data_IF_464551895200
#
_entry.id   IF_464551895200
#
_cell.length_a   1.000
_cell.length_b   1.000
_cell.length_c   1.000
_cell.angle_alpha   90.00
_cell.angle_beta   90.00
_cell.angle_gamma   90.00
#
_symmetry.space_group_name_H-M   'P 1'
#
loop_
_entity.id
_entity.type
_entity.pdbx_description
1 polymer ?
#
# COMPACT_ATOMS: atom_id res chain seq x y z
N UNK A 1 2.52 -54.55 -9.71
CA UNK A 1 1.81 -53.80 -10.70
C UNK A 1 2.20 -52.35 -10.68
N UNK A 2 2.56 -51.53 -11.48
CA UNK A 2 3.63 -50.18 -11.69
C UNK A 2 2.87 -49.41 -10.86
N UNK A 3 3.77 -48.57 -10.74
CA UNK A 3 3.80 -47.03 -10.00
C UNK A 3 3.63 -46.60 -11.47
N UNK A 4 2.55 -45.53 -11.72
CA UNK A 4 2.25 -44.37 -13.30
C UNK A 4 2.01 -42.97 -12.44
N UNK A 5 3.06 -41.92 -12.47
CA UNK A 5 2.76 -40.60 -11.70
C UNK A 5 1.82 -40.02 -13.18
N UNK A 6 1.05 -38.82 -12.99
CA UNK A 6 0.40 -37.97 -13.83
C UNK A 6 -0.72 -36.99 -13.21
N UNK A 7 0.36 -36.12 -12.25
CA UNK A 7 0.28 -34.59 -12.80
C UNK A 7 -1.15 -34.59 -14.21
N UNK A 8 -1.93 -34.00 -12.78
CA UNK A 8 -2.58 -32.56 -13.89
C UNK A 8 -2.53 -31.74 -13.03
N UNK A 9 -1.34 -30.94 -13.50
CA UNK A 9 -1.33 -29.14 -13.97
C UNK A 9 -2.55 -28.28 -13.89
N UNK A 10 -2.46 -27.00 -13.09
CA UNK A 10 -2.63 -25.95 -13.13
C UNK A 10 -4.24 -25.53 -13.78
N UNK A 11 -4.44 -24.29 -13.17
CA UNK A 11 -5.34 -23.38 -12.82
C UNK A 11 -6.40 -23.10 -11.72
N UNK A 12 -6.85 -22.18 -11.01
CA UNK A 12 -6.84 -21.19 -10.53
C UNK A 12 -6.00 -21.45 -9.02
N UNK A 13 -4.74 -20.17 -8.83
CA UNK A 13 -4.80 -19.35 -8.04
C UNK A 13 -5.37 -18.48 -7.80
N UNK A 14 -5.04 -18.22 -5.96
CA UNK A 14 -5.91 -17.69 -5.48
C UNK A 14 -6.47 -17.64 -5.01
N UNK A 15 -7.37 -18.48 -4.34
CA UNK A 15 -8.18 -18.04 -2.86
C UNK A 15 -7.38 -16.77 -2.16
N UNK A 16 -7.38 -15.69 -2.49
CA UNK A 16 -6.99 -14.42 -2.18
C UNK A 16 -8.23 -14.19 -0.95
N UNK A 17 -8.19 -14.88 0.32
CA UNK A 17 -9.06 -14.87 1.32
C UNK A 17 -8.78 -13.06 1.54
N UNK A 18 -9.88 -12.64 1.38
CA UNK A 18 -10.21 -10.98 0.97
C UNK A 18 -9.62 -10.23 2.39
N UNK A 19 -8.31 -9.67 2.49
CA UNK A 19 -7.97 -9.51 3.48
C UNK A 19 -9.24 -8.30 4.00
N UNK A 20 -9.51 -8.63 5.32
CA UNK A 20 -10.98 -7.88 5.77
C UNK A 20 -10.09 -6.29 5.81
N UNK A 21 -10.50 -5.57 4.76
CA UNK A 21 -10.01 -4.08 5.08
C UNK A 21 -8.84 -3.61 3.74
N UNK A 22 -8.41 -4.53 3.06
CA UNK A 22 -7.08 -4.15 2.05
C UNK A 22 -7.91 -4.95 0.53
N UNK A 23 -8.13 -4.52 0.11
CA UNK A 23 -9.15 -4.94 -1.36
C UNK A 23 -8.53 -4.13 -2.43
N UNK A 24 -8.46 -4.45 -3.53
CA UNK A 24 -7.99 -3.70 -4.92
C UNK A 24 -7.66 -2.28 -4.75
N UNK A 25 -9.26 -1.76 -4.47
CA UNK A 25 -9.94 -0.45 -4.75
C UNK A 25 -8.86 0.08 -3.31
N UNK A 26 -8.75 0.14 -2.30
CA UNK A 26 -7.84 0.45 -1.33
C UNK A 26 -6.90 1.12 -1.33
N UNK A 27 -6.09 0.10 -2.00
CA UNK A 27 -4.29 0.05 -3.02
C UNK A 27 -3.91 0.74 -4.33
N UNK A 28 -5.06 0.81 -5.13
CA UNK A 28 -5.35 1.82 -6.37
C UNK A 28 -5.49 2.67 -5.49
N UNK A 29 -6.33 3.27 -4.40
CA UNK A 29 -6.33 4.65 -3.96
C UNK A 29 -5.31 5.37 -3.02
N UNK A 30 -4.33 4.40 -2.29
CA UNK A 30 -2.99 4.57 -1.83
C UNK A 30 -2.38 5.23 -3.39
N UNK A 31 -1.95 4.63 -3.65
CA UNK A 31 -1.24 4.81 -5.21
C UNK A 31 -1.91 5.66 -5.69
N UNK A 32 -2.67 6.60 -6.11
CA UNK A 32 -3.13 7.52 -6.60
C UNK A 32 -3.26 8.57 -6.08
N UNK A 33 -2.81 8.68 -4.41
CA UNK A 33 -2.91 9.54 -3.39
C UNK A 33 -1.39 9.47 -3.40
N UNK A 34 -0.78 8.93 -3.05
CA UNK A 34 0.93 8.72 -3.14
C UNK A 34 1.57 9.68 -4.63
N UNK A 35 0.61 9.26 -5.60
CA UNK A 35 1.31 10.39 -6.88
C UNK A 35 0.93 11.83 -7.10
N UNK A 36 -0.08 12.13 -6.32
CA UNK A 36 -0.71 13.70 -6.36
C UNK A 36 0.06 14.02 -5.11
N UNK A 37 0.28 13.49 -4.16
CA UNK A 37 1.18 14.04 -2.70
C UNK A 37 2.47 14.06 -3.18
N UNK A 38 2.80 13.28 -4.06
CA UNK A 38 4.33 13.68 -4.08
C UNK A 38 4.52 14.56 -5.41
N UNK A 39 3.62 14.63 -6.04
CA UNK A 39 3.46 15.81 -7.30
C UNK A 39 3.54 17.03 -6.62
N UNK A 40 2.20 17.33 -5.26
CA UNK A 40 2.21 18.50 -4.87
C UNK A 40 3.28 19.52 -4.18
N UNK A 41 4.41 18.73 -4.07
CA UNK A 41 5.31 19.83 -3.79
C UNK A 41 5.18 20.39 -2.37
N UNK A 42 3.83 19.88 -1.79
CA UNK A 42 4.03 20.52 -0.11
C UNK A 42 4.44 19.30 0.66
N UNK A 43 5.56 19.90 1.27
CA UNK A 43 6.32 18.99 2.72
C UNK A 43 5.50 18.73 3.43
N UNK A 44 4.50 19.56 3.97
CA UNK A 44 3.54 19.13 5.01
C UNK A 44 2.60 18.71 4.65
N UNK A 45 1.73 18.58 3.58
CA UNK A 45 0.78 17.74 3.10
C UNK A 45 1.52 16.29 2.95
N UNK A 46 2.83 16.21 2.33
CA UNK A 46 3.65 14.85 2.63
C UNK A 46 4.07 13.82 4.13
N UNK A 47 4.64 15.04 4.55
CA UNK A 47 4.85 14.36 5.95
C UNK A 47 3.51 13.90 6.58
N UNK A 48 2.22 14.87 6.40
CA UNK A 48 0.89 14.17 7.22
C UNK A 48 0.79 13.08 6.98
N UNK A 49 0.71 13.10 5.70
CA UNK A 49 0.28 11.29 5.13
C UNK A 49 1.33 10.33 5.41
N UNK A 50 2.37 10.18 5.38
CA UNK A 50 3.25 9.82 5.37
C UNK A 50 3.06 9.33 6.97
N UNK A 51 2.92 10.13 8.23
CA UNK A 51 2.18 9.88 9.37
C UNK A 51 0.78 8.67 9.73
N UNK A 52 0.19 8.69 8.31
CA UNK A 52 -1.10 7.50 8.45
C UNK A 52 -0.33 6.28 8.59
N UNK A 53 0.61 6.02 8.11
CA UNK A 53 1.79 4.87 8.60
C UNK A 53 1.91 4.48 10.10
N UNK A 54 1.61 5.50 10.71
CA UNK A 54 1.75 5.47 12.19
C UNK A 54 0.57 4.49 12.66
N UNK A 55 -0.31 4.65 12.09
CA UNK A 55 -1.87 4.10 12.67
C UNK A 55 -1.91 2.76 12.22
N UNK A 56 -1.05 2.08 11.30
CA UNK A 56 -0.96 0.92 10.86
C UNK A 56 -0.87 -0.24 11.58
N UNK A 57 -2.03 -1.28 12.15
CA UNK A 57 -2.00 -2.56 13.16
C UNK A 57 -0.62 -3.01 12.81
N UNK A 58 0.30 -3.65 14.27
CA UNK A 58 1.81 -4.17 14.17
C UNK A 58 1.88 -5.17 12.79
N UNK A 59 0.69 -6.06 12.43
CA UNK A 59 1.05 -7.00 11.26
C UNK A 59 1.23 -6.55 10.16
N UNK A 60 0.18 -5.70 9.62
CA UNK A 60 0.49 -5.00 8.62
C UNK A 60 1.36 -4.11 8.31
N UNK A 61 2.14 -3.78 9.79
CA UNK A 61 2.93 -2.29 9.83
C UNK A 61 4.18 -3.17 9.26
N UNK A 62 4.33 -4.52 9.70
CA UNK A 62 5.79 -5.27 9.54
C UNK A 62 5.83 -5.87 8.24
N UNK A 63 4.91 -6.16 7.46
CA UNK A 63 4.40 -6.67 6.27
C UNK A 63 5.37 -5.15 5.15
N UNK A 64 4.16 -4.26 5.75
CA UNK A 64 4.54 -2.91 4.84
C UNK A 64 5.72 -2.40 5.11
N UNK A 65 7.00 -2.74 6.19
CA UNK A 65 8.13 -2.26 6.36
C UNK A 65 8.82 -3.39 5.95
N UNK A 66 8.66 -4.76 5.39
CA UNK A 66 9.65 -5.80 5.29
C UNK A 66 9.08 -5.44 3.37
N UNK A 67 8.04 -5.16 3.06
CA UNK A 67 8.31 -4.52 1.47
C UNK A 67 8.99 -3.33 1.11
N UNK A 68 8.68 -2.48 1.93
CA UNK A 68 9.27 -1.30 1.85
C UNK A 68 10.68 -1.40 1.87
N UNK A 69 11.60 -2.52 2.46
CA UNK A 69 12.46 -2.24 3.04
C UNK A 69 13.98 -2.89 1.84
N UNK A 70 12.35 -3.91 1.06
CA UNK A 70 12.83 -4.51 -0.03
C UNK A 70 13.23 -3.92 -1.42
N UNK A 71 11.89 -2.48 -1.44
CA UNK A 71 12.06 -2.15 -2.67
C UNK A 71 12.75 -0.59 -2.45
N UNK A 72 13.19 -0.26 -1.33
CA UNK A 72 13.73 1.36 -1.08
C UNK A 72 14.45 0.89 0.42
N UNK A 73 15.29 0.52 -0.10
CA UNK A 73 16.62 -0.01 1.17
C UNK A 73 17.40 1.18 1.24
N UNK A 74 16.68 2.67 0.76
CA UNK A 74 17.29 4.07 1.07
C UNK A 74 16.02 4.93 1.72
N UNK A 75 14.68 4.25 1.97
CA UNK A 75 13.46 4.92 2.27
C UNK A 75 13.20 5.70 1.09
N UNK A 76 11.70 6.04 1.16
CA UNK A 76 10.77 6.34 0.13
C UNK A 76 11.94 7.93 -0.38
N UNK A 77 11.42 8.03 -1.78
CA UNK A 77 11.70 9.55 -1.96
C UNK A 77 11.32 10.48 -1.26
N UNK A 78 11.91 12.16 -1.17
CA UNK A 78 11.03 13.31 -0.85
C UNK A 78 10.17 13.56 -1.90
N UNK A 79 9.41 14.47 -0.60
CA UNK A 79 8.18 15.31 -1.48
C UNK A 79 8.44 16.07 -2.00
N UNK A 80 9.89 16.83 -1.35
CA UNK A 80 10.36 18.49 -2.17
C UNK A 80 11.34 17.95 -2.93
N UNK A 81 11.06 18.67 -3.58
CA UNK A 81 11.82 19.22 -5.37
C UNK A 81 11.30 17.85 -6.48
N UNK A 82 10.10 17.36 -6.67
CA UNK A 82 9.82 17.06 -7.85
C UNK A 82 9.76 15.62 -8.21
N UNK A 83 10.25 15.19 -6.53
CA UNK A 83 10.45 13.57 -6.81
C UNK A 83 9.39 12.59 -6.19
N UNK A 84 8.99 11.68 -6.84
CA UNK A 84 7.85 10.62 -6.62
C UNK A 84 8.43 9.52 -5.38
N UNK A 85 7.40 9.87 -4.28
CA UNK A 85 7.44 9.19 -3.46
C UNK A 85 8.04 7.43 -3.67
N UNK A 86 7.88 7.15 -4.85
CA UNK A 86 8.06 5.86 -5.28
C UNK A 86 9.31 5.78 -6.16
N UNK A 87 9.89 6.52 -6.63
CA UNK A 87 10.84 7.37 -7.62
C UNK A 87 10.81 7.12 -9.03
N UNK A 88 9.95 6.25 -9.20
CA UNK A 88 9.31 5.25 -10.46
C UNK A 88 8.57 4.32 -10.44
N UNK A 89 7.76 4.03 -11.52
CA UNK A 89 6.51 3.33 -11.40
C UNK A 89 6.90 1.65 -11.13
N UNK A 90 7.88 1.48 -11.85
CA UNK A 90 9.11 0.14 -11.88
C UNK A 90 8.69 -0.12 -9.95
N UNK A 91 9.16 0.78 -9.25
CA UNK A 91 9.03 0.24 -7.91
C UNK A 91 7.76 0.30 -6.96
N UNK A 92 7.87 0.84 -7.49
CA UNK A 92 5.82 1.49 -6.99
C UNK A 92 4.72 0.01 -7.18
N UNK A 93 5.09 -0.95 -8.66
CA UNK A 93 4.75 -1.86 -8.82
C UNK A 93 5.18 -2.99 -8.10
N UNK A 94 6.71 -3.24 -8.00
CA UNK A 94 6.98 -4.14 -7.04
C UNK A 94 6.72 -3.84 -5.40
N UNK A 95 6.49 -2.43 -5.07
CA UNK A 95 6.27 -2.67 -3.68
C UNK A 95 4.69 -3.21 -3.72
N UNK A 96 3.29 -2.91 -4.56
CA UNK A 96 2.34 -3.34 -4.94
C UNK A 96 2.44 -4.44 -4.79
N UNK A 97 2.84 -5.37 -5.70
CA UNK A 97 2.85 -7.05 -6.11
C UNK A 97 3.22 -7.55 -4.56
N UNK A 98 4.73 -6.53 -3.60
CA UNK A 98 5.07 -7.42 -2.29
C UNK A 98 3.71 -7.29 -1.63
N UNK A 99 3.26 -6.18 -1.60
CA UNK A 99 2.42 -6.18 -0.30
C UNK A 99 0.68 -6.98 -0.42
N UNK A 100 0.18 -7.16 -1.71
CA UNK A 100 -0.41 -7.91 -1.91
C UNK A 100 -0.20 -9.31 -1.51
N UNK A 101 0.66 -9.99 -2.12
CA UNK A 101 1.36 -11.32 -1.63
C UNK A 101 1.40 -11.64 -0.23
N UNK A 102 2.10 -10.86 0.41
CA UNK A 102 2.24 -10.73 1.52
C UNK A 102 0.92 -10.32 2.55
N UNK A 103 0.26 -9.56 2.29
CA UNK A 103 -0.99 -9.33 3.17
C UNK A 103 -1.43 -9.98 3.57
N UNK A 104 -1.95 -11.17 2.91
CA UNK A 104 -2.91 -12.49 2.68
C UNK A 104 -2.46 -13.56 3.52
N UNK A 105 -1.11 -13.36 4.30
CA UNK A 105 -0.14 -14.48 4.86
C UNK A 105 -0.38 -13.78 6.21
N UNK A 106 -0.69 -12.89 6.79
CA UNK A 106 -0.80 -12.04 8.14
C UNK A 106 -2.52 -12.19 8.35
N UNK A 107 -3.21 -13.14 8.36
CA UNK A 107 -4.73 -12.84 8.66
C UNK A 107 -5.55 -12.78 9.72
N UNK A 108 -4.64 -12.72 10.44
CA UNK A 108 -5.10 -12.47 12.49
C UNK A 108 -4.98 -11.11 12.49
N UNK A 109 -5.69 -10.61 12.31
CA UNK A 109 -5.84 -8.73 13.10
C UNK A 109 -7.27 -9.31 13.70
N UNK A 110 -6.96 -8.90 14.86
CA UNK A 110 -8.24 -8.53 16.28
C UNK A 110 -9.11 -7.20 15.80
N UNK A 111 -9.93 -7.24 16.43
CA UNK A 111 -10.68 -6.19 16.73
C UNK A 111 -10.28 -5.11 17.11
N UNK A 112 -9.32 -4.51 17.61
CA UNK A 112 -8.18 -3.51 18.01
C UNK A 112 -7.75 -3.43 16.46
N UNK A 113 -7.07 -3.93 16.08
CA UNK A 113 -6.48 -4.28 14.03
C UNK A 113 -7.71 -3.58 13.62
N UNK A 114 -8.63 -4.27 13.21
CA UNK A 114 -9.81 -3.39 12.82
C UNK A 114 -9.77 -2.20 12.74
N UNK A 115 -9.80 -1.67 13.98
CA UNK A 115 -10.35 0.05 14.27
C UNK A 115 -8.92 0.66 13.69
N UNK A 116 -7.98 -0.05 13.55
CA UNK A 116 -6.60 0.33 13.39
C UNK A 116 -6.49 0.71 11.70
N UNK A 117 -6.83 -0.61 11.03
CA UNK A 117 -7.04 -0.45 9.72
C UNK A 117 -8.18 0.67 9.45
N UNK A 118 -9.85 1.14 9.96
CA UNK A 118 -10.08 2.19 9.50
C UNK A 118 -9.98 3.65 9.68
N UNK A 119 -9.33 3.43 10.75
CA UNK A 119 -8.56 4.73 10.92
C UNK A 119 -7.48 4.99 10.03
N UNK A 120 -6.34 4.28 9.36
CA UNK A 120 -5.24 4.92 8.54
C UNK A 120 -5.99 4.66 7.66
N UNK A 121 -7.21 3.85 6.98
CA UNK A 121 -8.16 3.77 5.59
C UNK A 121 -8.65 6.00 5.71
N UNK A 122 -8.80 5.98 6.99
CA UNK A 122 -9.42 7.79 6.98
C UNK A 122 -8.68 8.52 7.00
N UNK A 123 -7.41 8.34 7.60
CA UNK A 123 -6.16 9.17 7.43
C UNK A 123 -5.65 9.27 5.86
N UNK A 124 -5.58 7.69 5.00
CA UNK A 124 -4.94 8.30 3.56
C UNK A 124 -6.19 8.84 2.88
N UNK A 125 -7.41 8.79 3.16
CA UNK A 125 -8.38 8.99 2.13
C UNK A 125 -8.73 10.67 2.85
N UNK A 126 -8.01 11.51 3.70
CA UNK A 126 -8.47 12.15 3.92
C UNK A 126 -7.46 13.71 3.72
N UNK A 127 -5.93 12.69 3.70
CA UNK A 127 -4.96 13.62 2.79
C UNK A 127 -4.90 13.17 1.36
N UNK A 128 -5.24 12.42 0.42
CA UNK A 128 -5.29 11.97 -0.46
C UNK A 128 -6.51 13.07 -1.05
N UNK A 129 -7.63 12.71 -0.29
CA UNK A 129 -8.62 14.10 -1.13
C UNK A 129 -7.81 15.89 -0.96
N UNK A 130 -7.61 16.26 0.34
CA UNK A 130 -6.89 17.51 0.47
C UNK A 130 -5.89 17.72 -0.82
N UNK A 131 -5.15 16.45 -0.99
CA UNK A 131 -3.74 16.79 -2.58
C UNK A 131 -4.89 16.94 -3.70
N UNK A 132 -6.07 16.19 -4.12
CA UNK A 132 -6.89 16.08 -5.00
C UNK A 132 -7.52 17.78 -5.49
N UNK A 133 -8.39 17.91 -4.24
CA UNK A 133 -8.77 19.68 -3.92
C UNK A 133 -7.69 20.40 -4.02
N UNK A 134 -6.68 20.32 -3.53
CA UNK A 134 -5.47 21.49 -4.05
C UNK A 134 -5.56 22.03 -5.22
N UNK A 135 -5.40 20.33 -6.06
CA UNK A 135 -4.83 20.78 -7.41
C UNK A 135 -6.18 20.70 -8.33
N UNK A 136 -7.32 20.84 -8.23
CA UNK A 136 -8.23 21.22 -8.64
C UNK A 136 -8.81 23.00 -8.47
N UNK A 137 -8.34 23.72 -7.86
CA UNK A 137 -8.19 24.80 -7.45
C UNK A 137 -7.12 25.59 -7.77
N UNK A 138 -6.81 24.67 -8.37
CA UNK A 138 -5.80 25.92 -9.89
C UNK A 138 -6.84 26.00 -10.80
N UNK A 139 -7.28 27.36 -11.01
CA UNK A 139 -8.28 27.76 -11.90
C UNK A 139 -8.10 29.13 -11.84
#
# INVERSE_FOLDING_TARGET
>A
MYIQVLVLSVLAVSSVTAFKGYDDSLVSYILEADECISHSGDPKLCKNYLSCADDFPKPLKDVFDECRDSVFPHGFGSCSNGQTLYRSNKKETKFEECFLTKVPQHNTLDSDDDKAVEKFKQCIYKYGRQCKEAQGTAT
#
